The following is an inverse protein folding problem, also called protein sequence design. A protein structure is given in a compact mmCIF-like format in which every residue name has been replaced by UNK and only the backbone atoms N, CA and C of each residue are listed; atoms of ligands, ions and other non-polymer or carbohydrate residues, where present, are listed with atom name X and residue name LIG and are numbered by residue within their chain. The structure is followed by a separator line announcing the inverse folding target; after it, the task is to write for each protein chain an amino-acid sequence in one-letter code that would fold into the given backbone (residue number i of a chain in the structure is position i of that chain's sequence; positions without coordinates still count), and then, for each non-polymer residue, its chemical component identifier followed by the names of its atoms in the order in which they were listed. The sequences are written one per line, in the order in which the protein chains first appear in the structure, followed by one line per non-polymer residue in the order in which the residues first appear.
data_IF_362558043752
#
_entry.id   IF_362558043752
#
_cell.length_a   1.000
_cell.length_b   1.000
_cell.length_c   1.000
_cell.angle_alpha   90.00
_cell.angle_beta   90.00
_cell.angle_gamma   90.00
#
_symmetry.space_group_name_H-M   'P 1'
#
loop_
_entity.id
_entity.type
_entity.pdbx_description
1 polymer ?
#
# COMPACT_ATOMS: atom_id res chain seq x y z
N UNK A 1 -18.43 7.30 -0.65
CA UNK A 1 -17.27 5.99 -0.38
C UNK A 1 -15.59 6.45 -0.47
N UNK A 2 -15.14 6.75 0.69
CA UNK A 2 -13.20 6.88 0.40
C UNK A 2 -12.94 5.70 -0.30
N UNK A 3 -11.85 5.90 -1.36
CA UNK A 3 -12.00 5.05 -2.43
C UNK A 3 -10.31 4.07 -1.57
N UNK A 4 -10.77 3.59 -1.54
CA UNK A 4 -9.65 2.79 -0.21
C UNK A 4 -8.71 2.01 -1.02
N UNK A 5 -8.12 2.11 -1.97
CA UNK A 5 -7.16 1.46 -2.92
C UNK A 5 -6.28 2.66 -3.57
N UNK A 6 -5.18 1.75 -3.65
CA UNK A 6 -4.11 2.65 -4.27
C UNK A 6 -2.91 1.88 -5.02
N UNK A 7 -2.32 2.53 -6.25
CA UNK A 7 -1.55 1.94 -6.49
C UNK A 7 -0.38 1.75 -6.22
N UNK A 8 0.69 0.78 -5.77
CA UNK A 8 1.83 0.65 -5.09
C UNK A 8 3.35 0.89 -6.58
N UNK A 9 3.59 1.99 -6.15
CA UNK A 9 5.30 2.64 -6.95
C UNK A 9 5.53 1.44 -7.86
N UNK A 10 6.33 0.26 -6.74
CA UNK A 10 7.05 -0.16 -7.23
C UNK A 10 6.52 -1.34 -8.11
N UNK A 11 5.68 -2.00 -7.93
CA UNK A 11 5.09 -3.16 -9.12
C UNK A 11 3.28 -2.81 -9.94
N UNK A 12 3.41 -1.51 -9.56
CA UNK A 12 1.95 -0.80 -10.02
C UNK A 12 0.71 -1.60 -9.84
N UNK A 13 0.55 -2.60 -8.65
CA UNK A 13 -0.76 -3.37 -8.45
C UNK A 13 -1.65 -2.65 -7.72
N UNK A 14 -2.88 -2.78 -7.65
CA UNK A 14 -3.56 -2.17 -6.95
C UNK A 14 -3.67 -2.78 -5.71
N UNK A 15 -3.49 -1.97 -4.33
CA UNK A 15 -3.33 -2.66 -3.08
C UNK A 15 -4.70 -1.52 -2.51
N UNK A 16 -5.61 -2.30 -1.14
CA UNK A 16 -6.12 -1.86 -0.08
C UNK A 16 -5.22 -1.52 0.71
N UNK A 17 -5.45 0.12 0.75
CA UNK A 17 -5.13 0.54 2.11
C UNK A 17 -4.90 0.07 3.32
N UNK A 18 -6.36 -0.34 3.59
CA UNK A 18 -6.81 -0.88 4.82
C UNK A 18 -5.94 -2.09 5.28
N UNK A 19 -5.90 -3.18 4.28
CA UNK A 19 -5.17 -3.94 4.29
C UNK A 19 -3.22 -4.13 4.42
N UNK A 20 -3.03 -3.16 3.43
CA UNK A 20 -1.65 -2.91 3.10
C UNK A 20 -0.95 -1.46 3.68
N UNK A 21 -1.71 -1.07 4.72
CA UNK A 21 -1.41 0.54 5.61
C UNK A 21 -0.15 -0.21 6.37
N UNK A 22 -0.28 -1.35 6.60
CA UNK A 22 0.71 -2.18 8.23
C UNK A 22 1.20 -3.45 7.50
N UNK A 23 1.08 -3.89 6.55
CA UNK A 23 1.52 -5.34 6.24
C UNK A 23 2.46 -4.84 4.42
N UNK A 24 2.20 -3.88 4.16
CA UNK A 24 3.08 -3.25 3.00
C UNK A 24 2.50 -4.41 1.62
N UNK A 25 3.00 -3.87 0.63
CA UNK A 25 2.60 -4.70 -0.45
C UNK A 25 2.84 -6.34 -0.63
N UNK A 26 1.92 -7.06 -0.63
CA UNK A 26 2.55 -9.04 -0.31
C UNK A 26 2.95 -9.35 -2.02
N UNK A 27 3.08 -8.44 -2.78
CA UNK A 27 3.62 -8.62 -4.18
C UNK A 27 5.46 -8.54 -4.33
N UNK A 28 5.49 -7.11 -4.22
CA UNK A 28 6.62 -6.81 -3.76
C UNK A 28 7.28 -6.68 -2.80
N UNK A 29 6.64 -6.93 -1.60
CA UNK A 29 7.16 -6.71 -0.23
C UNK A 29 7.94 -4.99 0.02
N UNK A 30 7.08 -3.81 -0.31
CA UNK A 30 7.37 -2.87 -0.32
C UNK A 30 6.57 -1.91 0.61
N UNK A 31 6.68 -1.98 1.79
CA UNK A 31 6.26 -1.30 2.97
C UNK A 31 5.79 0.33 2.78
N UNK A 32 4.43 0.56 2.75
CA UNK A 32 4.39 2.31 2.88
C UNK A 32 5.20 2.70 3.98
N UNK A 33 6.31 3.40 3.88
CA UNK A 33 6.54 4.08 4.54
C UNK A 33 5.79 5.11 5.11
N UNK A 34 5.93 4.75 6.16
CA UNK A 34 5.04 5.48 7.18
C UNK A 34 5.60 6.69 7.30
N UNK A 35 5.51 7.83 6.92
CA UNK A 35 5.90 9.05 7.22
C UNK A 35 5.92 8.81 8.69
N UNK A 36 7.19 8.85 9.27
CA UNK A 36 7.54 9.14 10.86
C UNK A 36 7.24 10.65 10.74
N UNK A 37 6.12 11.01 11.21
CA UNK A 37 5.74 12.52 12.07
C UNK A 37 6.33 12.23 13.34
#
# INVERSE_FOLDING_TARGET
MAESHYKCRNCEEELHYQTTKHNGCPNCGVMPLHSAD
#
